data_IF_590228540413
#
_entry.id   IF_590228540413
#
_cell.length_a   1.000
_cell.length_b   1.000
_cell.length_c   1.000
_cell.angle_alpha   90.00
_cell.angle_beta   90.00
_cell.angle_gamma   90.00
#
_symmetry.space_group_name_H-M   'P 1'
#
loop_
_entity.id
_entity.type
_entity.pdbx_description
1 polymer ?
#
# COMPACT_ATOMS: atom_id res chain seq x y z
N UNK A 1 -19.34 -10.24 0.34
CA UNK A 1 -20.35 -11.37 1.12
C UNK A 1 -21.36 -10.74 1.91
N UNK A 2 -20.94 -9.36 2.05
CA UNK A 2 -22.33 -8.86 3.49
C UNK A 2 -23.79 -8.44 2.87
N UNK A 3 -23.87 -8.92 1.48
CA UNK A 3 -25.61 -9.06 0.88
C UNK A 3 -25.46 -7.64 0.25
N UNK A 4 -24.20 -6.66 -0.15
CA UNK A 4 -24.67 -5.60 -0.89
C UNK A 4 -24.31 -5.37 -2.21
N UNK A 5 -24.50 -5.08 -2.96
CA UNK A 5 -24.62 -4.62 -4.82
C UNK A 5 -22.73 -3.91 -4.86
N UNK A 6 -22.20 -4.68 -5.44
CA UNK A 6 -20.80 -3.71 -5.09
C UNK A 6 -20.41 -3.15 -7.22
N UNK A 7 -19.79 -2.30 -7.24
CA UNK A 7 -18.99 -1.62 -7.99
C UNK A 7 -17.74 -1.62 -7.83
N UNK A 8 -16.54 -2.37 -8.03
CA UNK A 8 -15.25 -2.03 -8.09
C UNK A 8 -14.58 -1.09 -9.53
N UNK A 9 -14.21 -0.30 -9.29
CA UNK A 9 -13.77 0.79 -10.33
C UNK A 9 -12.30 2.19 -10.23
N UNK A 10 -11.94 2.49 -10.89
CA UNK A 10 -11.18 3.49 -10.95
C UNK A 10 -9.56 3.54 -11.75
N UNK A 11 -8.30 3.52 -10.82
CA UNK A 11 -7.32 3.34 -11.55
C UNK A 11 -6.75 2.39 -11.81
N UNK A 12 -7.05 0.82 -11.05
CA UNK A 12 -6.80 -0.23 -11.40
C UNK A 12 -8.62 -0.61 -12.33
N UNK A 13 -8.53 -1.15 -13.17
CA UNK A 13 -9.98 -1.05 -14.30
C UNK A 13 -10.44 -2.23 -13.63
N UNK A 14 -12.29 -2.68 -14.00
CA UNK A 14 -12.57 -1.39 -14.75
C UNK A 14 -12.77 0.11 -14.58
N UNK A 15 -12.72 1.71 -15.31
CA UNK A 15 -12.85 2.77 -15.24
C UNK A 15 -14.22 3.09 -15.20
N UNK A 16 -14.11 4.05 -14.01
CA UNK A 16 -15.54 4.37 -13.27
C UNK A 16 -16.55 4.95 -14.19
N UNK A 17 -16.19 5.68 -15.41
CA UNK A 17 -17.11 5.72 -16.96
C UNK A 17 -17.85 4.45 -16.91
N UNK A 18 -17.02 3.68 -17.64
CA UNK A 18 -17.35 2.58 -17.93
C UNK A 18 -18.40 1.72 -17.29
N UNK A 19 -17.70 1.48 -15.84
CA UNK A 19 -18.86 0.95 -14.81
C UNK A 19 -20.26 1.35 -15.35
N UNK A 20 -20.20 2.31 -14.98
CA UNK A 20 -20.92 3.22 -14.71
C UNK A 20 -21.88 3.39 -15.47
N UNK A 21 -21.47 3.66 -16.89
CA UNK A 21 -22.59 3.22 -18.02
C UNK A 21 -23.02 1.82 -18.53
N UNK A 22 -22.16 0.58 -18.15
CA UNK A 22 -22.94 -0.38 -17.95
C UNK A 22 -23.85 -0.74 -16.69
N UNK A 23 -23.84 -0.09 -15.56
CA UNK A 23 -24.68 -0.41 -14.57
C UNK A 23 -25.57 0.13 -14.99
N UNK A 24 -25.97 1.48 -15.55
CA UNK A 24 -27.30 2.53 -16.32
C UNK A 24 -27.63 1.73 -17.33
N UNK A 25 -26.87 1.20 -17.92
CA UNK A 25 -27.72 0.17 -19.45
C UNK A 25 -28.68 -0.91 -19.05
N UNK A 26 -27.38 -1.27 -17.45
CA UNK A 26 -28.59 -2.81 -16.96
C UNK A 26 -30.09 -2.22 -16.03
N UNK A 27 -30.07 -0.64 -15.89
CA UNK A 27 -31.07 -0.58 -14.55
C UNK A 27 -30.39 -0.81 -13.76
N UNK A 28 -29.44 -1.19 -13.26
CA UNK A 28 -28.97 -1.95 -11.96
C UNK A 28 -27.76 -1.43 -11.31
N UNK A 29 -28.16 0.40 -10.94
CA UNK A 29 -27.10 0.22 -9.83
C UNK A 29 -26.97 -0.38 -8.99
N UNK A 30 -25.33 0.03 -8.41
CA UNK A 30 -24.80 -1.22 -7.46
C UNK A 30 -24.94 0.05 -6.17
N UNK A 31 -25.01 -0.84 -4.83
CA UNK A 31 -25.48 0.05 -3.34
C UNK A 31 -24.26 1.15 -2.71
N UNK A 32 -22.79 0.37 -3.48
CA UNK A 32 -21.84 0.90 -2.84
C UNK A 32 -20.73 0.46 -3.81
N UNK A 33 -19.90 1.85 -4.37
CA UNK A 33 -18.66 1.79 -4.85
C UNK A 33 -17.37 1.18 -4.48
N UNK A 34 -16.81 0.87 -4.75
CA UNK A 34 -15.04 0.94 -3.85
C UNK A 34 -14.51 1.05 -5.46
N UNK A 35 -14.10 2.23 -5.29
CA UNK A 35 -12.63 3.07 -6.08
C UNK A 35 -11.45 3.10 -5.50
N UNK A 36 -10.72 2.67 -6.16
CA UNK A 36 -9.08 3.07 -6.14
C UNK A 36 -8.95 4.20 -7.19
N UNK A 37 -8.21 5.31 -6.74
CA UNK A 37 -7.93 6.75 -6.77
C UNK A 37 -6.10 6.80 -6.89
N UNK A 38 -5.90 7.41 -8.03
CA UNK A 38 -4.71 8.36 -8.04
C UNK A 38 -4.71 9.41 -7.70
N UNK A 39 -3.41 10.14 -7.17
CA UNK A 39 -3.15 11.06 -6.96
C UNK A 39 -3.00 12.21 -8.20
N UNK A 40 -3.21 11.89 -9.30
CA UNK A 40 -3.34 12.74 -10.65
C UNK A 40 -5.38 12.38 -10.51
N UNK A 41 -5.76 11.69 -10.27
CA UNK A 41 -7.42 11.81 -10.43
C UNK A 41 -8.34 12.82 -9.18
N UNK A 42 -6.89 12.53 -8.22
CA UNK A 42 -7.50 13.30 -7.48
C UNK A 42 -7.15 15.05 -7.17
N UNK A 43 -6.05 15.29 -7.95
CA UNK A 43 -5.68 16.33 -7.95
C UNK A 43 -6.55 17.59 -9.11
N UNK A 44 -7.04 16.45 -10.14
CA UNK A 44 -8.21 17.33 -11.19
C UNK A 44 -7.11 18.59 -11.96
N UNK A 45 -6.19 18.35 -12.55
CA UNK A 45 -5.41 19.23 -13.20
C UNK A 45 -5.04 20.33 -12.76
N UNK A 46 -4.94 20.55 -10.92
CA UNK A 46 -4.08 21.29 -9.94
C UNK A 46 -5.66 22.10 -9.21
N UNK A 47 -6.93 21.90 -10.19
CA UNK A 47 -8.21 22.59 -9.48
C UNK A 47 -8.62 21.58 -8.51
N UNK A 48 -7.97 20.40 -7.82
CA UNK A 48 -8.97 19.29 -6.89
C UNK A 48 -10.22 18.69 -7.69
N UNK A 49 -10.43 17.41 -7.42
CA UNK A 49 -11.44 16.97 -8.35
C UNK A 49 -12.31 17.99 -7.22
N UNK A 50 -13.61 18.07 -8.09
CA UNK A 50 -14.49 18.60 -7.59
C UNK A 50 -15.65 17.91 -7.62
N UNK A 51 -17.00 17.79 -6.37
CA UNK A 51 -17.94 17.26 -6.24
C UNK A 51 -17.92 15.89 -5.69
N UNK A 52 -16.36 15.50 -5.48
CA UNK A 52 -16.07 14.41 -5.27
C UNK A 52 -16.51 14.23 -3.12
N UNK A 53 -17.80 13.12 -3.43
CA UNK A 53 -17.70 13.00 -1.58
C UNK A 53 -18.36 11.72 -1.65
N UNK A 54 -16.89 10.83 -0.86
CA UNK A 54 -17.38 9.25 -0.23
C UNK A 54 -18.02 9.34 0.71
N UNK A 55 -18.64 8.02 1.26
CA UNK A 55 -18.96 7.97 2.97
C UNK A 55 -17.92 7.62 3.37
N UNK A 56 -16.60 7.12 2.79
CA UNK A 56 -15.69 6.44 3.89
C UNK A 56 -14.50 6.40 2.72
N UNK A 57 -13.35 7.20 3.11
CA UNK A 57 -12.39 7.25 2.75
C UNK A 57 -10.55 6.67 3.27
N UNK A 58 -9.81 6.53 2.94
CA UNK A 58 -8.24 6.25 3.60
C UNK A 58 -7.31 6.37 2.22
N UNK A 59 -6.41 7.21 2.93
CA UNK A 59 -4.69 7.29 2.30
C UNK A 59 -4.41 5.87 3.17
N UNK A 60 -3.64 5.24 2.63
CA UNK A 60 -3.23 3.74 2.99
C UNK A 60 -1.28 3.59 3.60
N UNK A 61 -0.69 4.77 3.21
CA UNK A 61 0.47 5.13 3.19
C UNK A 61 1.03 6.15 2.39
N UNK A 62 2.01 6.87 2.55
CA UNK A 62 2.89 7.99 2.33
C UNK A 62 4.06 7.85 1.77
N UNK A 63 4.80 7.41 0.74
CA UNK A 63 6.12 7.37 -0.11
C UNK A 63 6.01 8.29 -0.93
N UNK A 64 7.75 8.69 -1.51
CA UNK A 64 7.84 9.35 -2.86
C UNK A 64 7.10 8.43 -3.87
N UNK A 65 6.45 9.28 -4.94
CA UNK A 65 6.48 8.36 -5.67
C UNK A 65 5.75 9.52 -6.65
N UNK A 66 5.64 9.92 -8.08
CA UNK A 66 5.21 10.91 -8.84
C UNK A 66 5.72 12.36 -8.78
N UNK A 67 7.04 12.51 -7.89
CA UNK A 67 7.72 14.07 -8.14
C UNK A 67 8.15 14.40 -8.96
N UNK A 68 8.51 13.55 -10.10
CA UNK A 68 8.44 14.55 -11.55
C UNK A 68 7.03 15.41 -12.13
N UNK A 69 6.04 15.05 -11.28
CA UNK A 69 4.62 15.50 -11.25
C UNK A 69 4.50 16.52 -10.38
N UNK A 70 4.29 16.04 -9.17
CA UNK A 70 3.80 16.96 -7.88
C UNK A 70 4.98 17.83 -7.64
N UNK A 71 6.02 17.92 -8.11
CA UNK A 71 7.09 18.72 -7.67
C UNK A 71 7.90 18.20 -6.46
N UNK A 72 7.08 17.98 -5.09
CA UNK A 72 7.30 17.48 -3.78
C UNK A 72 6.26 16.75 -2.99
N UNK A 73 7.11 15.66 -2.19
CA UNK A 73 6.14 15.14 -1.26
C UNK A 73 4.89 15.49 -0.53
N UNK A 74 4.95 16.73 -0.07
CA UNK A 74 4.30 17.88 0.48
C UNK A 74 2.88 18.01 -0.78
N UNK A 75 3.05 18.37 -1.84
CA UNK A 75 2.14 18.45 -2.68
C UNK A 75 0.97 17.03 -3.10
N UNK A 76 2.41 15.82 -3.49
CA UNK A 76 1.71 14.81 -3.75
C UNK A 76 0.59 14.17 -2.27
N UNK A 77 1.04 14.42 -0.93
CA UNK A 77 0.29 14.37 0.10
C UNK A 77 -1.32 15.11 0.32
N UNK A 78 -0.54 16.41 -0.53
CA UNK A 78 -1.99 16.79 -0.41
C UNK A 78 -3.06 16.43 -1.63
N UNK A 79 -2.22 16.41 -2.94
CA UNK A 79 -3.20 15.75 -3.52
C UNK A 79 -4.24 14.59 -3.26
N UNK A 80 -3.54 13.73 -2.37
CA UNK A 80 -3.63 12.23 -2.29
C UNK A 80 -5.09 12.62 -1.05
N UNK A 81 -4.90 14.16 0.15
CA UNK A 81 -5.55 14.29 0.82
C UNK A 81 -6.92 14.63 0.54
N UNK A 82 -7.61 15.46 -0.81
CA UNK A 82 -8.34 15.13 -1.80
C UNK A 82 -8.98 14.14 -1.75
N UNK A 83 -8.80 13.02 -1.69
CA UNK A 83 -9.68 11.67 -1.14
C UNK A 83 -11.26 11.91 0.10
N UNK A 84 -10.76 12.91 1.03
CA UNK A 84 -11.81 12.39 2.12
C UNK A 84 -13.00 13.53 1.82
N UNK A 85 -12.62 14.19 0.81
CA UNK A 85 -14.01 15.02 0.62
C UNK A 85 -14.22 16.10 1.52
N UNK A 86 -15.45 16.33 2.12
CA UNK A 86 -15.71 17.08 2.98
C UNK A 86 -16.37 16.48 4.42
N UNK A 87 -16.95 15.62 3.83
CA UNK A 87 -17.83 14.19 5.30
C UNK A 87 -17.56 13.56 4.90
N UNK A 88 -17.03 12.83 4.13
CA UNK A 88 -16.46 11.15 4.45
C UNK A 88 -15.90 10.66 5.81
N UNK A 89 -16.23 9.78 5.98
CA UNK A 89 -15.13 8.92 7.63
C UNK A 89 -13.51 8.72 7.25
N UNK A 90 -12.92 8.91 8.18
CA UNK A 90 -11.58 9.43 6.93
C UNK A 90 -10.61 7.92 8.08
N UNK A 91 -10.56 6.97 7.18
CA UNK A 91 -9.64 5.88 7.51
C UNK A 91 -8.02 6.09 7.65
N UNK A 92 -7.69 6.21 8.11
CA UNK A 92 -5.75 7.00 8.34
C UNK A 92 -5.11 5.73 8.88
N UNK A 93 -4.05 5.83 8.78
CA UNK A 93 -2.44 4.82 8.99
C UNK A 93 -2.02 5.62 10.09
N UNK A 94 -2.08 4.79 11.41
CA UNK A 94 -1.24 6.02 12.61
C UNK A 94 0.38 5.47 12.64
N UNK A 95 0.36 4.57 11.65
CA UNK A 95 2.05 4.16 11.47
C UNK A 95 2.89 5.21 10.75
N UNK A 96 1.84 5.80 9.68
CA UNK A 96 2.55 7.04 8.92
C UNK A 96 2.06 8.43 9.58
N UNK A 97 2.93 8.96 10.11
CA UNK A 97 3.09 10.60 10.63
C UNK A 97 2.34 11.43 8.88
N UNK A 98 2.40 11.49 7.81
CA UNK A 98 2.41 12.23 7.08
C UNK A 98 0.77 12.12 6.80
N UNK A 99 0.73 10.93 6.52
CA UNK A 99 -1.14 10.86 6.29
C UNK A 99 -2.30 10.67 7.50
N UNK A 100 -1.27 10.86 8.93
CA UNK A 100 -2.00 11.04 10.17
C UNK A 100 -1.99 12.69 10.75
N UNK A 101 -1.14 13.19 9.22
CA UNK A 101 -1.16 14.36 9.33
C UNK A 101 -2.58 15.37 8.89
N UNK A 102 -2.99 14.10 8.16
CA UNK A 102 -3.94 14.67 7.25
C UNK A 102 -5.26 14.92 8.19
N UNK A 103 -5.43 14.48 9.11
CA UNK A 103 -6.67 14.82 10.12
C UNK A 103 -6.60 16.34 10.81
N UNK A 104 -7.62 17.00 10.52
CA UNK A 104 -7.89 18.41 10.54
C UNK A 104 -7.78 18.62 12.29
N UNK A 105 -6.92 19.19 12.29
CA UNK A 105 -6.87 19.91 13.96
C UNK A 105 -7.68 20.88 14.28
N UNK A 106 -8.01 21.06 15.38
CA UNK A 106 -8.67 22.19 15.78
C UNK A 106 -7.51 23.62 15.41
N UNK A 107 -8.16 24.81 15.21
CA UNK A 107 -7.59 25.95 15.22
C UNK A 107 -6.17 25.56 16.32
N UNK A 108 -5.58 26.54 16.53
CA UNK A 108 -4.59 26.35 18.04
C UNK A 108 -5.49 28.23 18.28
N UNK A 109 -5.50 27.82 20.00
CA UNK A 109 -6.19 28.84 20.83
C UNK A 109 -5.06 30.36 20.33
N UNK A 110 -5.35 31.14 19.76
CA UNK A 110 -4.97 32.40 19.28
C UNK A 110 -4.70 32.80 20.70
N UNK A 111 -3.35 33.17 21.48
CA UNK A 111 -3.51 34.15 22.31
C UNK A 111 -4.10 35.17 22.10
N UNK A 112 -5.35 35.66 23.28
CA UNK A 112 -6.06 36.84 22.48
C UNK A 112 -5.04 37.96 22.87
N UNK A 113 -5.92 38.87 21.60
CA UNK A 113 -5.19 40.04 21.59
C UNK A 113 -5.74 40.84 22.18
N UNK A 114 -5.02 41.68 23.39
CA UNK A 114 -5.32 42.70 24.22
C UNK A 114 -5.78 43.52 23.66
N UNK A 115 -6.77 44.25 23.59
CA UNK A 115 -7.46 45.46 23.15
C UNK A 115 -7.67 45.83 22.10
N UNK A 116 -8.89 45.06 21.09
CA UNK A 116 -8.95 46.40 20.33
C UNK A 116 -10.85 46.17 19.94
N UNK A 117 -11.52 46.99 19.64
CA UNK A 117 -12.67 47.51 19.00
C UNK A 117 -13.89 46.45 18.84
N UNK A 118 -15.00 47.44 19.12
CA UNK A 118 -16.28 47.52 18.73
C UNK A 118 -16.79 46.78 17.54
N UNK A 119 -16.15 45.98 16.73
CA UNK A 119 -17.24 46.29 14.84
C UNK A 119 -17.78 44.66 15.11
N UNK A 120 -18.83 44.92 14.10
CA UNK A 120 -19.49 43.38 14.19
C UNK A 120 -19.04 42.66 13.30
N UNK A 121 -17.92 42.04 13.84
CA UNK A 121 -17.20 40.88 13.31
C UNK A 121 -18.26 39.10 12.55
N UNK A 122 -18.08 39.47 11.36
CA UNK A 122 -18.80 37.69 11.38
C UNK A 122 -18.39 36.55 11.77
N UNK A 123 -19.11 36.02 12.66
CA UNK A 123 -18.90 34.95 13.43
C UNK A 123 -17.77 34.10 13.04
N UNK A 124 -16.55 33.86 13.01
CA UNK A 124 -15.69 32.65 12.93
C UNK A 124 -16.43 31.48 12.71
N UNK A 125 -16.54 30.22 11.34
CA UNK A 125 -17.14 29.35 11.48
C UNK A 125 -16.30 28.40 12.75
N UNK A 126 -16.62 27.48 13.07
CA UNK A 126 -16.68 26.65 14.53
C UNK A 126 -15.97 25.42 13.79
N UNK A 127 -15.33 25.54 14.26
CA UNK A 127 -14.55 23.67 14.15
C UNK A 127 -15.24 22.51 13.88
N UNK A 128 -15.17 21.80 13.26
CA UNK A 128 -16.20 20.28 13.80
C UNK A 128 -14.70 19.39 13.19
N UNK A 129 -15.09 18.89 14.32
CA UNK A 129 -13.66 17.54 14.22
C UNK A 129 -15.05 16.95 13.40
N UNK A 130 -13.78 15.99 12.33
CA UNK A 130 -14.01 14.34 11.01
C UNK A 130 -14.54 13.61 12.08
N UNK A 131 -15.37 12.80 11.69
CA UNK A 131 -14.96 11.07 11.84
C UNK A 131 -14.10 10.50 11.45
N UNK A 132 -13.36 10.15 12.40
CA UNK A 132 -11.80 9.58 12.27
C UNK A 132 -11.64 8.22 12.49
N UNK A 133 -11.31 7.05 12.23
CA UNK A 133 -11.23 6.15 12.49
C UNK A 133 -9.33 5.35 12.04
N UNK A 134 -8.84 4.81 13.24
CA UNK A 134 -7.09 4.33 12.72
C UNK A 134 -7.11 2.88 12.54
N UNK A 135 -6.09 2.89 12.21
CA UNK A 135 -5.53 1.42 11.49
C UNK A 135 -4.00 1.73 11.54
N UNK A 136 -3.21 0.31 11.89
CA UNK A 136 -1.79 0.32 11.94
C UNK A 136 -1.44 -1.18 12.67
N UNK A 137 -0.26 -1.25 12.69
CA UNK A 137 0.55 -2.74 13.21
C UNK A 137 1.37 -2.57 14.75
N UNK A 138 0.27 -1.34 15.10
CA UNK A 138 0.56 -1.70 16.58
C UNK A 138 -1.05 -1.82 17.74
N UNK A 139 -0.84 -2.20 18.99
CA UNK A 139 -2.19 -2.26 19.31
C UNK A 139 -3.35 -0.83 18.91
N UNK A 140 -4.47 -1.03 18.85
CA UNK A 140 -5.15 0.21 19.01
C UNK A 140 -5.18 0.95 20.02
N UNK A 141 -5.21 2.09 19.76
CA UNK A 141 -5.09 3.33 20.99
C UNK A 141 -6.06 4.43 20.97
N UNK A 142 -6.89 4.23 20.62
CA UNK A 142 -8.68 5.26 21.17
C UNK A 142 -9.53 3.92 20.55
N UNK A 143 -10.82 4.06 21.51
CA UNK A 143 -12.09 3.60 20.80
C UNK A 143 -12.57 3.96 19.54
N UNK A 144 -12.74 2.55 18.97
CA UNK A 144 -12.88 2.44 17.31
C UNK A 144 -11.39 2.06 16.30
N UNK A 145 -10.45 2.22 16.95
CA UNK A 145 -9.19 2.05 16.21
C UNK A 145 -9.19 0.55 15.78
N UNK A 146 -8.31 -0.25 15.23
CA UNK A 146 -8.08 -1.20 14.33
C UNK A 146 -6.55 -1.08 14.58
N UNK A 147 -5.85 -2.96 14.79
CA UNK A 147 -5.11 -2.73 15.23
C UNK A 147 -4.40 -4.36 14.83
N UNK A 148 -3.06 -4.63 14.94
CA UNK A 148 -2.33 -5.66 15.91
C UNK A 148 -2.10 -5.63 17.07
N UNK A 149 -2.39 -7.27 18.03
CA UNK A 149 -2.33 -7.60 19.34
C UNK A 149 -1.26 -8.95 18.89
N UNK A 150 -0.24 -9.07 20.09
CA UNK A 150 0.68 -9.92 20.19
C UNK A 150 -0.11 -10.52 21.56
N UNK A 151 -0.42 -11.89 21.65
CA UNK A 151 -0.92 -12.43 22.80
C UNK A 151 -0.42 -13.99 22.64
N UNK A 152 0.08 -14.40 23.28
CA UNK A 152 0.01 -16.10 23.58
C UNK A 152 1.24 -16.37 22.27
N UNK A 153 2.29 -15.89 21.93
CA UNK A 153 3.08 -15.74 20.12
C UNK A 153 2.09 -15.79 19.18
N UNK A 154 0.91 -15.52 19.42
CA UNK A 154 0.13 -15.48 18.16
C UNK A 154 0.17 -13.28 17.72
N UNK A 155 -0.22 -13.06 16.77
CA UNK A 155 -0.47 -12.07 16.36
C UNK A 155 -1.93 -11.69 15.90
N UNK A 156 -2.73 -10.85 16.52
CA UNK A 156 -4.60 -11.10 16.19
C UNK A 156 -4.49 -10.07 15.70
N UNK A 157 -5.30 -9.85 14.35
CA UNK A 157 -6.42 -8.46 14.27
C UNK A 157 -7.52 -7.70 15.43
N UNK A 158 -7.34 -6.86 15.61
CA UNK A 158 -7.90 -6.64 16.76
C UNK A 158 -9.15 -5.10 16.33
N UNK A 159 -9.89 -4.62 17.04
CA UNK A 159 -10.85 -3.68 17.13
C UNK A 159 -11.04 -3.07 18.34
N UNK A 160 -10.45 -2.10 18.93
CA UNK A 160 -11.01 -0.90 20.59
C UNK A 160 -12.55 -1.15 19.93
N UNK A 161 -13.58 -1.32 21.03
CA UNK A 161 -15.14 -0.68 20.87
C UNK A 161 -14.85 0.16 21.17
N UNK A 162 -16.20 0.97 20.08
CA UNK A 162 -16.21 2.38 20.71
C UNK A 162 -17.36 2.82 21.99
N UNK A 163 -16.40 3.57 23.08
CA UNK A 163 -17.32 3.87 24.20
C UNK A 163 -18.92 3.84 23.95
N UNK A 164 -19.19 2.94 25.00
CA UNK A 164 -20.88 3.28 25.42
C UNK A 164 -21.00 4.60 25.89
N UNK A 165 -22.83 5.18 24.49
CA UNK A 165 -23.00 6.13 25.03
C UNK A 165 -23.64 6.22 26.58
N UNK A 166 -23.18 6.88 27.18
CA UNK A 166 -23.35 7.07 28.79
C UNK A 166 -22.71 6.79 30.16
N UNK A 167 -21.05 6.31 29.75
CA UNK A 167 -20.55 6.08 30.68
C UNK A 167 -19.88 7.73 31.30
N UNK A 168 -20.21 7.85 32.17
CA UNK A 168 -19.65 8.93 32.82
C UNK A 168 -17.78 8.81 32.76
N UNK A 169 -17.31 10.10 32.27
CA UNK A 169 -16.03 10.15 32.20
C UNK A 169 -15.60 10.41 34.02
N UNK A 170 -15.36 9.49 34.80
CA UNK A 170 -14.72 9.86 35.73
C UNK A 170 -13.08 10.06 35.38
N UNK A 171 -12.58 11.36 35.51
CA UNK A 171 -11.29 11.85 35.39
C UNK A 171 -10.64 11.01 36.67
N UNK A 172 -9.64 9.89 36.04
CA UNK A 172 -8.53 9.95 36.57
C UNK A 172 -7.33 8.86 36.34
N UNK A 173 -7.77 7.67 35.36
CA UNK A 173 -7.44 6.88 34.97
C UNK A 173 -7.32 6.83 33.14
N UNK A 174 -6.58 6.55 32.44
CA UNK A 174 -6.62 6.08 30.62
C UNK A 174 -7.64 5.64 30.43
N UNK A 175 -8.65 5.70 29.49
CA UNK A 175 -10.05 4.78 29.09
C UNK A 175 -9.19 3.47 29.36
N UNK A 176 -10.01 2.00 30.03
CA UNK A 176 -9.52 0.88 29.22
C UNK A 176 -10.07 0.70 27.62
N UNK A 177 -9.30 0.35 27.18
CA UNK A 177 -9.61 0.13 25.94
C UNK A 177 -10.16 -0.92 25.75
N UNK A 178 -11.67 -1.91 26.09
CA UNK A 178 -12.65 -3.00 25.47
C UNK A 178 -11.75 -3.43 23.73
N UNK A 179 -10.95 -4.39 23.85
CA UNK A 179 -10.29 -4.86 22.65
C UNK A 179 -11.33 -6.54 22.19
N UNK A 180 -12.12 -6.19 21.10
CA UNK A 180 -12.54 -7.51 20.21
C UNK A 180 -11.59 -7.71 19.35
N UNK A 181 -11.16 -9.52 19.32
CA UNK A 181 -10.14 -10.19 18.80
C UNK A 181 -10.77 -10.27 17.29
N UNK A 182 -10.45 -10.54 16.48
CA UNK A 182 -11.27 -10.68 14.98
C UNK A 182 -10.82 -12.12 14.51
N UNK A 183 -9.28 -12.02 14.27
CA UNK A 183 -8.80 -13.27 13.59
C UNK A 183 -7.56 -13.20 13.75
N UNK A 184 -6.68 -14.33 14.10
CA UNK A 184 -4.95 -14.50 13.84
C UNK A 184 -4.59 -13.85 11.93
N UNK A 185 -3.93 -13.30 12.26
CA UNK A 185 -3.00 -13.35 11.12
C UNK A 185 -2.31 -13.57 10.33
N UNK A 186 -2.02 -14.92 10.71
CA UNK A 186 -2.08 -16.25 9.94
C UNK A 186 -2.76 -17.35 9.09
N UNK A 187 -4.38 -17.14 9.48
CA UNK A 187 -5.54 -16.87 8.86
C UNK A 187 -5.62 -16.44 7.91
N UNK A 188 -4.74 -15.34 7.55
CA UNK A 188 -4.94 -14.77 6.25
C UNK A 188 -4.06 -15.34 5.46
N UNK A 189 -4.60 -16.11 3.92
CA UNK A 189 -3.87 -16.17 2.91
C UNK A 189 -2.69 -15.29 2.36
N UNK A 190 -3.20 -14.20 2.05
CA UNK A 190 -2.27 -12.92 1.85
C UNK A 190 -1.22 -12.54 3.28
N UNK A 191 0.36 -13.14 3.49
CA UNK A 191 1.05 -13.01 4.51
C UNK A 191 1.39 -12.07 4.34
N UNK A 192 2.36 -11.73 5.81
CA UNK A 192 2.81 -10.19 5.74
C UNK A 192 2.47 -8.70 6.44
N UNK A 193 2.55 -8.57 7.30
CA UNK A 193 2.30 -7.22 8.24
C UNK A 193 1.98 -6.06 7.15
N UNK A 194 2.30 -5.81 5.93
CA UNK A 194 1.62 -4.85 5.67
C UNK A 194 0.25 -5.63 4.56
N UNK A 195 0.11 -6.43 4.44
CA UNK A 195 -1.26 -7.55 4.25
C UNK A 195 -2.26 -7.23 5.60
N UNK A 196 -1.80 -7.37 6.49
CA UNK A 196 -2.48 -7.24 8.20
C UNK A 196 -2.95 -5.99 7.85
N UNK A 197 -2.17 -4.93 7.75
CA UNK A 197 -2.61 -3.50 7.55
C UNK A 197 -3.81 -3.30 6.90
N UNK A 198 -3.36 -3.51 4.92
CA UNK A 198 -4.43 -3.47 4.22
C UNK A 198 -5.65 -4.18 4.87
N UNK A 199 -5.46 -4.92 5.39
CA UNK A 199 -6.74 -6.20 5.67
C UNK A 199 -7.41 -5.12 7.06
N UNK A 200 -6.79 -4.42 7.76
CA UNK A 200 -7.38 -3.82 8.50
C UNK A 200 -8.50 -2.62 8.47
N UNK A 201 -7.41 -1.81 7.18
CA UNK A 201 -7.67 -0.73 6.38
C UNK A 201 -9.73 -1.15 5.64
N UNK A 202 -9.43 -2.18 4.99
CA UNK A 202 -10.60 -2.52 4.26
C UNK A 202 -11.48 -2.97 5.01
N UNK A 203 -11.21 -3.79 6.85
CA UNK A 203 -12.16 -3.49 7.50
C UNK A 203 -13.00 -2.53 7.89
N UNK A 204 -11.70 -1.28 8.53
CA UNK A 204 -12.67 0.24 8.81
C UNK A 204 -13.05 0.75 7.61
N UNK A 205 -13.06 0.94 6.61
CA UNK A 205 -13.45 0.94 5.63
C UNK A 205 -15.41 0.48 4.98
N UNK A 206 -15.27 -0.65 5.30
CA UNK A 206 -16.22 -1.31 5.32
C UNK A 206 -17.38 -1.39 6.41
N UNK A 207 -16.63 -1.35 7.53
CA UNK A 207 -17.48 -1.16 9.08
C UNK A 207 -18.26 0.27 9.04
N UNK A 208 -16.99 1.27 8.51
CA UNK A 208 -17.34 2.85 8.57
C UNK A 208 -19.12 2.79 7.41
N UNK A 209 -18.90 1.89 6.72
CA UNK A 209 -20.82 1.46 5.73
C UNK A 209 -21.43 1.08 6.72
N UNK A 210 -20.91 0.30 7.68
CA UNK A 210 -21.69 -0.34 8.67
C UNK A 210 -22.21 -1.82 8.04
N UNK A 211 -21.06 -2.13 6.84
CA UNK A 211 -21.15 -3.50 6.82
C UNK A 211 -21.19 -4.49 7.74
N UNK A 212 -21.87 -5.81 8.00
CA UNK A 212 -21.51 -6.86 9.14
C UNK A 212 -20.18 -7.57 9.35
N UNK A 213 -19.41 -7.29 10.41
CA UNK A 213 -18.27 -8.12 10.62
C UNK A 213 -17.81 -9.07 10.35
N UNK A 214 -18.56 -10.56 10.28
CA UNK A 214 -18.72 -11.77 10.59
C UNK A 214 -18.56 -12.04 9.07
N UNK A 215 -19.23 -11.81 8.16
CA UNK A 215 -19.43 -11.90 6.54
C UNK A 215 -17.72 -11.01 6.03
N UNK A 216 -17.39 -10.36 6.19
CA UNK A 216 -16.58 -9.36 6.27
C UNK A 216 -15.10 -10.51 6.29
N UNK A 217 -14.72 -10.96 7.75
CA UNK A 217 -13.75 -11.55 8.17
C UNK A 217 -13.85 -12.83 7.37
N UNK A 218 -15.45 -13.54 7.13
CA UNK A 218 -14.94 -14.56 6.45
C UNK A 218 -14.59 -14.78 4.38
N UNK A 219 -14.79 -13.39 4.21
CA UNK A 219 -14.51 -13.17 2.88
C UNK A 219 -13.17 -12.71 3.03
N UNK A 220 -12.66 -11.75 3.87
CA UNK A 220 -11.10 -11.60 4.04
C UNK A 220 -9.81 -12.97 4.49
N UNK A 221 -10.33 -14.18 5.38
CA UNK A 221 -10.07 -15.46 5.02
C UNK A 221 -9.69 -16.14 3.60
N UNK A 222 -11.00 -15.70 3.08
CA UNK A 222 -10.43 -16.24 1.51
C UNK A 222 -9.71 -16.02 0.45
N UNK A 223 -9.93 -14.49 0.81
CA UNK A 223 -8.93 -13.31 -0.11
C UNK A 223 -8.07 -14.22 -0.15
N UNK A 224 -7.39 -14.19 -1.67
CA UNK A 224 -5.79 -15.32 -1.97
C UNK A 224 -4.90 -14.17 -2.62
N UNK A 225 -5.17 -12.31 -2.85
CA UNK A 225 -4.58 -11.20 -3.47
C UNK A 225 -4.64 -11.32 -4.45
N UNK A 226 -4.08 -10.45 -5.18
CA UNK A 226 -4.70 -10.17 -6.45
C UNK A 226 -3.35 -10.64 -7.67
N UNK A 227 -2.99 -10.92 -8.88
CA UNK A 227 -2.05 -11.17 -9.48
C UNK A 227 -0.83 -10.14 -9.44
N UNK A 228 0.16 -10.72 -9.50
CA UNK A 228 1.40 -9.64 -9.64
C UNK A 228 1.88 -9.47 -8.06
N UNK A 229 1.19 -9.30 -7.25
CA UNK A 229 2.04 -9.09 -5.99
C UNK A 229 2.84 -10.27 -5.02
N UNK A 230 4.10 -10.27 -5.37
CA UNK A 230 5.16 -11.57 -5.47
C UNK A 230 4.68 -13.00 -5.97
N UNK A 231 4.21 -12.82 -7.04
CA UNK A 231 3.31 -14.48 -7.22
C UNK A 231 4.34 -15.74 -7.47
N UNK A 232 4.13 -16.62 -7.32
CA UNK A 232 5.10 -17.58 -7.50
C UNK A 232 5.11 -18.23 -9.02
N UNK A 233 5.95 -18.21 -10.03
CA UNK A 233 5.70 -18.31 -11.20
C UNK A 233 5.93 -19.67 -11.08
N UNK A 234 7.65 -20.44 -11.23
CA UNK A 234 7.79 -21.83 -11.06
C UNK A 234 9.42 -21.65 -10.32
N UNK A 235 9.60 -23.27 -10.30
CA UNK A 235 10.78 -23.49 -9.72
C UNK A 235 11.64 -23.86 -10.47
N UNK A 236 12.96 -23.59 -11.15
CA UNK A 236 13.62 -23.78 -12.09
C UNK A 236 15.32 -24.11 -11.12
N UNK A 237 16.35 -25.59 -11.40
CA UNK A 237 16.99 -26.05 -10.64
C UNK A 237 16.70 -25.18 -9.11
N UNK A 238 16.03 -26.02 -8.44
CA UNK A 238 15.69 -25.42 -7.00
C UNK A 238 15.76 -24.04 -6.88
N UNK A 239 15.14 -23.14 -7.67
CA UNK A 239 15.13 -21.91 -7.31
C UNK A 239 14.18 -21.28 -7.80
N UNK A 240 13.21 -20.68 -6.67
CA UNK A 240 11.77 -20.02 -7.09
C UNK A 240 11.90 -19.01 -7.79
N UNK A 241 11.15 -18.33 -8.74
CA UNK A 241 10.90 -17.14 -9.51
C UNK A 241 9.25 -16.50 -9.03
N UNK A 242 9.57 -15.42 -8.73
CA UNK A 242 8.73 -14.65 -8.05
C UNK A 242 8.49 -13.04 -8.82
N UNK A 243 7.14 -12.85 -9.02
CA UNK A 243 7.02 -12.02 -10.14
C UNK A 243 5.96 -10.81 -9.07
N UNK A 244 7.17 -9.98 -9.25
CA UNK A 244 6.24 -8.65 -8.52
C UNK A 244 6.14 -7.29 -9.08
N UNK A 245 5.96 -7.18 -10.37
CA UNK A 245 5.79 -5.99 -11.43
C UNK A 245 5.57 -5.15 -10.90
N UNK A 246 4.12 -5.10 -10.18
CA UNK A 246 3.43 -4.34 -9.68
C UNK A 246 3.93 -3.53 -8.50
N UNK A 247 5.18 -3.91 -8.32
CA UNK A 247 6.17 -3.25 -7.00
C UNK A 247 6.64 -1.87 -8.29
N UNK A 248 5.82 -0.87 -8.47
CA UNK A 248 6.28 0.29 -9.25
C UNK A 248 7.04 1.43 -8.42
N UNK A 249 6.96 1.26 -7.25
CA UNK A 249 7.48 2.40 -6.11
C UNK A 249 9.21 1.79 -5.01
N UNK A 250 9.53 2.76 -4.84
CA UNK A 250 10.65 1.73 -3.59
C UNK A 250 9.75 1.62 -2.36
N UNK A 251 8.81 1.54 -2.08
CA UNK A 251 8.13 1.15 -0.23
C UNK A 251 7.90 -0.42 -0.96
N UNK A 252 7.26 -0.31 -1.94
CA UNK A 252 6.69 -1.85 -2.33
C UNK A 252 7.52 -2.97 -2.37
N UNK A 253 8.58 -2.08 -3.07
CA UNK A 253 10.03 -3.59 -3.03
C UNK A 253 10.59 -3.73 -2.15
N UNK A 254 11.10 -2.54 -1.24
CA UNK A 254 11.23 -2.14 0.44
C UNK A 254 10.15 -3.61 1.43
N UNK A 255 9.19 -3.89 1.13
CA UNK A 255 7.85 -4.52 1.76
C UNK A 255 8.44 -5.99 1.36
N UNK A 256 8.40 -6.15 -0.21
CA UNK A 256 8.66 -7.35 -0.67
C UNK A 256 9.64 -8.35 -0.59
N UNK A 257 10.98 -7.20 -0.23
CA UNK A 257 12.33 -7.65 0.24
C UNK A 257 12.30 -8.12 1.38
N UNK A 258 11.58 -7.60 2.61
CA UNK A 258 11.78 -7.57 3.90
C UNK A 258 10.59 -9.53 4.10
N UNK A 259 9.51 -8.96 3.49
CA UNK A 259 8.46 -9.82 3.37
C UNK A 259 8.96 -11.51 2.76
N UNK A 260 9.56 -10.81 2.08
CA UNK A 260 10.15 -12.69 1.44
C UNK A 260 11.22 -13.22 1.12
N UNK A 261 12.51 -11.99 2.08
CA UNK A 261 13.48 -12.25 2.51
C UNK A 261 13.76 -13.12 3.85
N UNK A 262 12.47 -12.38 4.49
CA UNK A 262 12.70 -13.41 5.94
C UNK A 262 12.16 -14.77 5.67
N UNK A 263 10.83 -14.84 4.88
CA UNK A 263 10.17 -16.32 5.25
C UNK A 263 11.23 -17.56 4.43
N UNK A 264 12.26 -17.06 3.88
CA UNK A 264 12.80 -17.84 3.33
C UNK A 264 14.25 -18.43 3.63
N UNK A 265 14.91 -17.38 4.85
CA UNK A 265 15.95 -18.04 5.93
C UNK A 265 16.08 -19.01 5.65
N UNK A 266 17.83 -20.24 5.59
CA UNK A 266 18.73 -18.86 5.10
C UNK A 266 19.27 -18.63 3.61
N UNK A 267 18.30 -18.90 2.65
CA UNK A 267 18.02 -18.53 1.07
C UNK A 267 18.11 -17.28 0.95
N UNK A 268 18.30 -16.84 0.02
CA UNK A 268 18.53 -15.40 -0.58
C UNK A 268 17.62 -15.16 -1.85
N UNK A 269 17.77 -13.67 -2.04
CA UNK A 269 17.27 -12.96 -3.21
C UNK A 269 17.87 -12.73 -3.82
N UNK A 270 17.66 -13.23 -5.53
CA UNK A 270 18.61 -12.47 -6.46
C UNK A 270 17.44 -11.29 -7.34
N UNK A 271 17.74 -10.17 -7.37
CA UNK A 271 16.56 -9.53 -7.56
C UNK A 271 16.83 -8.26 -8.68
N UNK A 272 15.54 -8.16 -9.34
CA UNK A 272 16.06 -7.25 -10.63
C UNK A 272 14.95 -6.04 -10.23
N UNK A 273 15.67 -4.95 -10.57
CA UNK A 273 15.40 -3.23 -10.10
C UNK A 273 15.17 -2.66 -11.39
N UNK A 274 14.75 -1.81 -11.26
CA UNK A 274 14.86 -0.95 -12.77
C UNK A 274 13.41 -0.73 -13.47
N UNK A 275 13.83 0.64 -14.56
CA UNK A 275 12.73 1.42 -15.16
C UNK A 275 12.17 2.59 -14.66
N UNK A 276 11.62 3.70 -15.37
CA UNK A 276 11.30 4.92 -14.39
C UNK A 276 11.34 5.06 -13.27
N UNK A 277 12.22 5.45 -12.45
CA UNK A 277 12.00 5.63 -11.14
C UNK A 277 10.73 7.49 -10.51
N UNK A 278 10.94 7.41 -11.67
CA UNK A 278 9.75 9.28 -11.22
C UNK A 278 10.54 10.32 -10.36
N UNK A 279 11.61 10.13 -10.52
CA UNK A 279 12.87 10.78 -9.45
C UNK A 279 12.54 10.56 -7.79
N UNK A 280 12.25 9.06 -7.77
CA UNK A 280 12.07 8.91 -6.26
C UNK A 280 14.00 8.46 -5.55
N UNK A 281 13.76 8.84 -4.46
CA UNK A 281 14.96 8.25 -3.72
C UNK A 281 14.89 6.82 -3.55
N UNK A 282 16.41 5.86 -4.36
CA UNK A 282 16.92 4.44 -4.07
C UNK A 282 17.24 4.01 -2.79
N UNK A 283 17.71 5.10 -1.95
CA UNK A 283 18.74 4.80 -0.99
C UNK A 283 18.14 3.83 0.29
N UNK A 284 16.54 4.00 0.56
CA UNK A 284 15.70 2.85 1.24
C UNK A 284 16.20 1.28 0.93
N UNK A 285 16.39 1.27 -0.26
CA UNK A 285 17.02 -0.06 -1.11
C UNK A 285 17.61 -0.63 0.09
N UNK A 286 19.02 -0.28 0.06
CA UNK A 286 19.75 -0.86 0.65
C UNK A 286 20.10 -1.68 2.19
N UNK A 287 19.39 -1.00 2.95
CA UNK A 287 18.89 -2.03 4.14
C UNK A 287 18.37 -3.52 4.03
N UNK A 288 17.13 -3.64 3.21
CA UNK A 288 16.74 -5.05 2.89
C UNK A 288 17.63 -5.68 1.85
N UNK A 289 18.25 -4.80 1.11
CA UNK A 289 19.19 -5.90 0.17
C UNK A 289 20.61 -6.33 0.39
N UNK A 290 21.37 -6.08 1.64
CA UNK A 290 22.19 -6.23 2.66
C UNK A 290 21.94 -7.29 3.03
N UNK A 291 20.47 -7.59 4.11
CA UNK A 291 20.36 -8.42 4.56
C UNK A 291 19.72 -9.78 3.51
N UNK A 292 18.99 -9.70 2.34
CA UNK A 292 18.39 -10.60 2.03
C UNK A 292 18.98 -11.09 0.35
N UNK A 293 19.84 -9.88 -0.21
CA UNK A 293 20.11 -10.27 -1.44
C UNK A 293 21.10 -11.34 -1.79
N UNK A 294 21.03 -12.12 -2.91
CA UNK A 294 22.66 -12.61 -3.35
C UNK A 294 22.80 -11.87 -4.81
N UNK A 295 22.30 -11.08 -5.33
CA UNK A 295 22.41 -10.54 -6.46
C UNK A 295 21.21 -9.29 -6.90
N UNK A 296 22.07 -8.35 -7.52
CA UNK A 296 21.00 -6.88 -8.10
C UNK A 296 21.10 -7.47 -9.58
N UNK A 297 19.94 -7.28 -10.13
CA UNK A 297 20.45 -6.62 -11.52
C UNK A 297 19.53 -5.44 -11.72
N UNK A 298 19.83 -4.70 -12.52
CA UNK A 298 19.47 -3.56 -12.67
C UNK A 298 19.31 -3.32 -14.36
N UNK A 299 17.82 -2.84 -14.54
CA UNK A 299 17.74 -2.66 -15.65
C UNK A 299 16.97 -0.68 -16.13
N UNK A 300 16.69 -0.63 -17.44
CA UNK A 300 15.86 0.46 -17.80
C UNK A 300 16.67 1.86 -17.58
N UNK A 301 15.36 2.77 -17.45
CA UNK A 301 16.18 3.85 -17.63
C UNK A 301 16.90 4.84 -16.11
N UNK A 302 16.23 4.32 -15.00
CA UNK A 302 17.00 4.71 -13.83
C UNK A 302 17.89 3.69 -13.05
N UNK A 303 18.55 2.68 -14.36
CA UNK A 303 19.59 2.00 -13.49
C UNK A 303 20.75 2.38 -12.68
N UNK A 304 21.12 3.70 -13.42
CA UNK A 304 22.16 4.28 -13.00
C UNK A 304 22.03 4.80 -11.41
N UNK A 305 20.83 5.58 -11.41
CA UNK A 305 20.53 6.06 -10.10
C UNK A 305 20.47 5.04 -8.96
N UNK A 306 20.01 3.74 -9.45
CA UNK A 306 19.64 2.70 -8.37
C UNK A 306 21.26 2.43 -8.25
N UNK A 307 21.96 1.80 -8.95
CA UNK A 307 23.39 1.40 -9.12
C UNK A 307 24.24 2.63 -7.83
N UNK A 308 23.79 3.81 -7.96
CA UNK A 308 24.82 4.85 -7.52
C UNK A 308 24.42 4.54 -6.32
N UNK A 309 23.17 4.40 -5.94
CA UNK A 309 22.10 4.27 -4.07
C UNK A 309 22.63 2.61 -3.33
N UNK A 310 23.47 1.48 -4.57
CA UNK A 310 23.88 0.88 -4.17
C UNK A 310 25.32 0.37 -4.03
N UNK A 311 25.96 1.67 -4.28
CA UNK A 311 27.55 1.42 -4.53
C UNK A 311 28.38 0.64 -3.20
N UNK A 312 28.37 1.02 -2.02
CA UNK A 312 28.77 0.72 -1.23
C UNK A 312 28.14 -0.89 -0.84
N UNK A 313 26.93 -1.41 -1.28
CA UNK A 313 26.80 -2.78 -0.62
C UNK A 313 27.72 -3.46 -2.59
N UNK A 314 27.91 -3.11 -3.58
CA UNK A 314 28.61 -3.62 -4.71
C UNK A 314 29.96 -3.04 -4.21
N UNK A 315 30.60 -2.49 -3.04
CA UNK A 315 32.12 -2.37 -2.87
C UNK A 315 32.35 -3.32 -2.07
N UNK A 316 31.63 -3.56 -1.15
CA UNK A 316 31.06 -4.71 0.12
C UNK A 316 31.22 -6.56 -0.64
N UNK A 317 30.95 -6.78 -2.03
CA UNK A 317 30.86 -7.36 -3.01
C UNK A 317 29.44 -8.31 -3.22
N UNK A 318 28.60 -7.46 -2.78
CA UNK A 318 27.39 -7.23 -3.51
C UNK A 318 27.67 -7.86 -5.13
N UNK A 319 27.13 -8.50 -5.99
CA UNK A 319 26.71 -8.40 -7.22
C UNK A 319 25.77 -7.95 -7.82
N UNK A 320 26.26 -6.85 -8.60
CA UNK A 320 25.47 -5.81 -8.95
C UNK A 320 25.96 -5.71 -10.47
N UNK A 321 25.16 -6.06 -12.07
CA UNK A 321 25.21 -5.86 -13.04
C UNK A 321 23.48 -5.17 -13.53
N UNK A 322 24.16 -4.34 -14.97
CA UNK A 322 23.28 -3.54 -15.57
C UNK A 322 23.28 -4.73 -16.48
N UNK A 323 21.74 -5.05 -17.19
CA UNK A 323 21.43 -5.21 -18.76
C UNK A 323 20.38 -4.81 -19.01
N UNK A 324 20.20 -4.91 -20.59
CA UNK A 324 19.94 -4.31 -21.85
C UNK A 324 18.15 -4.58 -21.54
N UNK A 325 17.99 -6.04 -21.45
CA UNK A 325 16.46 -6.66 -21.32
C UNK A 325 16.08 -7.14 -20.39
N UNK A 326 14.88 -7.31 -19.95
CA UNK A 326 14.48 -8.12 -18.61
C UNK A 326 14.88 -9.47 -18.73
N UNK A 327 14.79 -10.21 -20.14
CA UNK A 327 15.60 -11.61 -20.08
C UNK A 327 16.46 -11.95 -20.06
N UNK A 328 17.33 -10.82 -20.63
CA UNK A 328 18.89 -10.90 -19.78
C UNK A 328 19.52 -10.64 -18.63
N UNK A 329 18.28 -10.15 -17.91
CA UNK A 329 18.49 -9.66 -16.48
C UNK A 329 18.03 -11.08 -15.42
N UNK A 330 17.25 -11.83 -15.63
CA UNK A 330 16.55 -12.73 -15.74
C UNK A 330 17.63 -14.00 -15.74
N UNK A 331 18.22 -14.09 -16.51
CA UNK A 331 18.90 -15.35 -16.80
C UNK A 331 20.18 -14.97 -15.58
N UNK A 332 20.79 -14.06 -16.12
CA UNK A 332 21.69 -13.40 -14.74
C UNK A 332 21.52 -13.95 -13.65
N UNK A 333 20.06 -13.41 -13.07
CA UNK A 333 19.61 -13.43 -11.64
C UNK A 333 19.99 -15.07 -11.29
N UNK A 334 19.56 -15.70 -12.57
CA UNK A 334 19.45 -17.18 -12.40
C UNK A 334 20.99 -18.10 -11.83
N UNK A 335 21.63 -17.14 -12.91
CA UNK A 335 23.14 -17.76 -12.78
C UNK A 335 23.86 -17.74 -11.09
N UNK A 336 23.37 -16.44 -10.82
CA UNK A 336 23.99 -16.02 -9.21
C UNK A 336 23.51 -16.42 -8.62
N UNK A 337 22.36 -16.92 -8.62
CA UNK A 337 21.53 -17.74 -8.10
C UNK A 337 21.59 -19.04 -7.48
N UNK A 338 21.83 -19.95 -5.72
CA UNK A 338 22.12 -20.83 -5.46
C UNK A 338 20.85 -21.99 -5.86
N UNK A 339 20.51 -22.82 -5.26
CA UNK A 339 19.87 -24.07 -4.95
C UNK A 339 18.93 -23.40 -3.36
N UNK A 340 17.71 -23.40 -3.62
CA UNK A 340 17.24 -22.98 -2.23
C UNK A 340 16.44 -21.48 -2.67
N UNK A 341 17.78 -20.70 -3.12
CA UNK A 341 17.68 -19.18 -3.50
C UNK A 341 16.72 -18.75 -4.41
N UNK A 342 15.71 -17.21 -4.02
CA UNK A 342 14.52 -16.98 -5.45
C UNK A 342 15.08 -15.67 -6.10
N UNK A 343 14.42 -15.92 -7.47
CA UNK A 343 14.83 -14.55 -8.44
C UNK A 343 13.26 -13.96 -8.29
N UNK A 344 13.78 -12.56 -7.74
CA UNK A 344 12.57 -11.84 -7.89
C UNK A 344 12.65 -10.67 -8.28
N UNK A 345 11.79 -10.30 -9.45
CA UNK A 345 11.35 -9.61 -10.06
C UNK A 345 10.25 -8.14 -9.37
N UNK A 346 10.68 -7.30 -8.51
CA UNK A 346 10.51 -6.67 -7.92
C UNK A 346 10.74 -4.67 -7.91
N UNK A 347 10.45 -4.26 -9.19
CA UNK A 347 11.06 -3.32 -9.85
C UNK A 347 11.59 -1.56 -9.17
N UNK A 348 10.80 -1.23 -7.90
CA UNK A 348 10.83 -0.32 -7.77
C UNK A 348 10.74 1.35 -8.37
N UNK A 349 10.34 0.59 -9.73
CA UNK A 349 10.50 1.60 -10.68
C UNK A 349 8.85 1.33 -11.93
N UNK A 350 8.48 2.05 -12.35
CA UNK A 350 7.15 2.09 -13.44
C UNK A 350 7.66 1.32 -14.53
N UNK A 351 7.15 0.77 -15.64
CA UNK A 351 7.63 -0.03 -16.56
C UNK A 351 7.70 0.94 -17.78
N UNK A 352 7.14 2.07 -18.05
CA UNK A 352 6.95 3.15 -19.16
C UNK A 352 8.15 3.53 -20.00
N UNK A 353 9.05 3.01 -19.33
CA UNK A 353 10.35 3.48 -20.76
C UNK A 353 11.02 2.02 -21.23
N UNK A 354 10.38 0.62 -21.27
CA UNK A 354 10.41 -0.21 -21.75
C UNK A 354 9.48 -1.18 -21.80
N UNK A 355 8.25 -0.98 -21.35
CA UNK A 355 7.42 -1.55 -21.81
C UNK A 355 6.19 -0.69 -21.66
N UNK A 356 4.47 -1.31 -22.27
CA UNK A 356 3.43 -0.48 -22.38
C UNK A 356 2.87 -0.41 -21.10
N UNK A 357 2.73 -1.47 -20.55
CA UNK A 357 2.14 -1.18 -18.90
C UNK A 357 2.99 -2.03 -18.17
N UNK A 358 2.66 -2.80 -16.28
CA UNK A 358 3.37 -3.40 -15.53
C UNK A 358 2.87 -4.99 -15.77
N UNK A 359 1.97 -5.26 -16.50
CA UNK A 359 1.43 -6.83 -17.11
C UNK A 359 2.21 -7.01 -18.06
N UNK A 360 2.61 -6.48 -19.00
CA UNK A 360 3.59 -6.63 -20.44
C UNK A 360 4.76 -6.97 -19.48
N UNK A 361 5.41 -6.18 -18.91
CA UNK A 361 6.62 -6.32 -18.10
C UNK A 361 6.45 -7.93 -17.31
N UNK A 362 5.70 -8.09 -16.69
CA UNK A 362 5.01 -9.18 -16.18
C UNK A 362 4.70 -10.45 -17.16
N UNK A 363 4.86 -10.42 -17.93
CA UNK A 363 4.62 -11.32 -19.00
C UNK A 363 5.73 -11.57 -19.68
N UNK A 364 6.53 -10.87 -19.74
CA UNK A 364 7.93 -11.42 -20.36
C UNK A 364 8.88 -11.97 -19.19
N UNK A 365 8.86 -11.17 -18.15
CA UNK A 365 9.49 -12.25 -17.27
C UNK A 365 9.19 -13.59 -17.03
N UNK A 366 7.56 -13.67 -16.91
CA UNK A 366 7.32 -14.76 -17.17
C UNK A 366 8.05 -15.94 -18.25
N UNK A 367 7.51 -15.08 -19.12
CA UNK A 367 8.16 -16.13 -20.53
C UNK A 367 9.09 -16.41 -20.56
N UNK A 368 10.20 -15.70 -19.84
CA UNK A 368 11.86 -15.70 -19.65
C UNK A 368 11.91 -16.95 -18.93
N UNK A 369 11.49 -16.69 -17.60
CA UNK A 369 11.36 -17.80 -16.75
C UNK A 369 11.08 -19.20 -17.20
N UNK A 370 9.65 -19.44 -18.06
CA UNK A 370 9.42 -20.43 -18.25
C UNK A 370 10.37 -20.91 -19.79
N UNK A 371 10.89 -20.08 -20.52
CA UNK A 371 11.86 -21.03 -21.32
C UNK A 371 13.17 -21.37 -20.98
N UNK A 372 13.80 -21.01 -19.81
CA UNK A 372 14.69 -21.41 -18.95
C UNK A 372 13.61 -23.10 -18.41
N UNK A 373 12.73 -22.96 -17.96
CA UNK A 373 12.65 -24.28 -17.18
C UNK A 373 12.71 -25.62 -18.18
N UNK A 374 12.11 -24.87 -19.64
CA UNK A 374 12.01 -25.58 -21.08
C UNK A 374 13.56 -26.23 -21.33
N UNK A 375 14.32 -25.08 -21.37
CA UNK A 375 15.74 -25.42 -21.77
C UNK A 375 16.48 -26.22 -21.09
N UNK A 376 15.95 -26.64 -19.36
CA UNK A 376 16.09 -27.33 -18.08
C UNK A 376 15.35 -28.31 -18.38
N UNK A 377 14.07 -28.99 -19.24
CA UNK A 377 13.72 -29.74 -18.99
C UNK A 377 12.76 -30.19 -17.71
N UNK A 378 12.20 -28.87 -17.02
CA UNK A 378 11.57 -28.73 -16.37
C UNK A 378 10.31 -27.45 -16.06
N UNK A 379 9.64 -28.30 -17.54
CA UNK A 379 8.54 -27.19 -17.80
C UNK A 379 7.04 -27.98 -17.87
#
# INVERSE_FOLDING_TARGET
RAGRRVALAGNVGPTLLDTLAAALAADALPEVWVLELSSFQLEGGGSGVAGFEPDAAAVLNLSEDHLDWHGSLAAYAEAKARIFGSRAAMVVNRDDARVEAMVPQPPAAEAAPAAAAKGRGRAKPKFVPRRVVRFGLGAPQQPGDWGLLEEGGMVWLVRALPDEPGAGRRAAAAPELHLQRLMPADALRVRGRHNAANALAALALASALGCALAPMLHALREYAGEPHRVQFVARVDEVDAYDDSKGTNVGATVAALEGLGADRQPARLAVILGGDGKGQDFAPLAAPLARHARAVATIGRDAPAIEAALADLSADGLPLARHATLEAATDWCFEQARPGDAVLLSPACASLDMFGNYAERAAVFVAAVQARARARGQA
#
